data_IF_970817507307
#
_entry.id   IF_970817507307
#
_cell.length_a   1.000
_cell.length_b   1.000
_cell.length_c   1.000
_cell.angle_alpha   90.00
_cell.angle_beta   90.00
_cell.angle_gamma   90.00
#
_symmetry.space_group_name_H-M   'P 1'
#
loop_
_entity.id
_entity.type
_entity.pdbx_description
1 polymer ?
#
# COMPACT_ATOMS: atom_id res chain seq x y z
N UNK A 1 22.03 -2.49 4.51
CA UNK A 1 20.96 -2.01 3.96
C UNK A 1 19.88 -2.50 4.76
N UNK A 2 19.05 -1.75 5.88
CA UNK A 2 18.11 -1.87 6.46
C UNK A 2 16.33 -2.18 5.91
N UNK A 3 16.18 -3.08 5.95
CA UNK A 3 14.82 -4.00 5.29
C UNK A 3 13.80 -3.31 6.38
N UNK A 4 13.20 -2.41 6.28
CA UNK A 4 11.96 -1.85 7.20
C UNK A 4 10.61 -2.95 6.72
N UNK A 5 9.76 -3.47 7.39
CA UNK A 5 9.04 -4.00 7.87
C UNK A 5 7.38 -3.64 7.92
N UNK A 6 6.95 -3.07 7.28
CA UNK A 6 5.17 -2.45 7.39
C UNK A 6 4.48 -3.23 7.41
N UNK A 7 2.81 -3.31 8.22
CA UNK A 7 2.18 -3.89 8.27
C UNK A 7 0.95 -3.59 8.10
N UNK A 8 -0.47 -3.69 7.06
CA UNK A 8 -1.29 -3.35 7.06
C UNK A 8 -2.60 -3.75 6.80
N UNK A 9 -3.45 -3.53 7.31
CA UNK A 9 -5.35 -4.34 7.06
C UNK A 9 -6.57 -3.39 5.78
N UNK A 10 -7.09 -3.91 4.75
CA UNK A 10 -7.62 -2.87 4.62
C UNK A 10 -9.37 -4.06 4.23
N UNK A 11 -10.20 -3.31 4.20
CA UNK A 11 -11.49 -4.23 3.54
C UNK A 11 -11.72 -3.60 2.01
N UNK A 12 -12.13 -4.53 1.30
CA UNK A 12 -12.62 -4.57 -0.47
C UNK A 12 -13.98 -4.69 -0.72
N UNK A 13 -14.91 -3.35 -0.02
CA UNK A 13 -16.99 -3.15 -0.54
C UNK A 13 -17.23 -2.98 -1.57
N UNK A 14 -17.29 -3.90 -2.63
CA UNK A 14 -17.78 -3.06 -4.49
C UNK A 14 -18.99 -2.86 -3.99
N UNK A 15 -19.54 -1.64 -4.19
CA UNK A 15 -20.47 -1.19 -4.16
C UNK A 15 -20.52 -0.46 -6.05
N UNK A 16 -22.00 -0.92 -6.67
CA UNK A 16 -21.99 -0.48 -7.96
C UNK A 16 -22.50 1.35 -7.67
N UNK A 17 -21.29 1.98 -7.90
CA UNK A 17 -21.82 3.35 -8.47
C UNK A 17 -21.52 4.06 -9.77
N UNK A 18 -22.58 4.56 -10.20
CA UNK A 18 -22.97 4.62 -11.02
C UNK A 18 -21.85 6.63 -11.04
N UNK A 19 -20.37 7.25 -12.08
CA UNK A 19 -20.24 8.39 -12.28
C UNK A 19 -19.99 9.50 -11.19
N UNK A 20 -20.03 9.06 -9.18
CA UNK A 20 -19.21 10.01 -9.09
C UNK A 20 -17.67 9.96 -8.45
N UNK A 21 -17.13 10.90 -8.26
CA UNK A 21 -15.98 10.36 -7.74
C UNK A 21 -15.48 9.94 -6.79
N UNK A 22 -14.88 8.89 -6.77
CA UNK A 22 -15.08 7.90 -5.72
C UNK A 22 -14.00 8.46 -4.53
N UNK A 23 -14.62 9.05 -3.43
CA UNK A 23 -13.54 9.61 -2.72
C UNK A 23 -12.43 8.61 -2.30
N UNK A 24 -10.93 8.81 -2.15
CA UNK A 24 -10.01 8.17 -1.98
C UNK A 24 -10.23 7.95 -0.13
N UNK A 25 -9.87 6.83 -0.39
CA UNK A 25 -10.10 5.83 1.20
C UNK A 25 -8.94 5.79 1.97
N UNK A 26 -7.95 6.41 2.55
CA UNK A 26 -6.85 6.23 2.68
C UNK A 26 -6.54 5.37 3.77
N UNK A 27 -5.58 4.47 3.71
CA UNK A 27 -4.93 3.41 4.62
C UNK A 27 -4.47 3.68 5.33
N UNK A 28 -4.30 2.82 6.37
CA UNK A 28 -3.33 3.57 7.49
C UNK A 28 -2.63 1.66 7.48
N UNK A 29 -1.02 2.88 8.44
CA UNK A 29 0.04 2.22 8.23
C UNK A 29 0.28 1.84 9.81
N UNK A 30 0.62 0.55 9.98
CA UNK A 30 1.17 0.50 11.41
C UNK A 30 3.08 -0.01 10.76
N UNK A 31 3.70 0.70 11.85
CA UNK A 31 5.06 0.33 11.58
C UNK A 31 6.38 1.68 12.35
N UNK A 32 7.02 1.18 12.14
CA UNK A 32 8.42 2.09 12.41
C UNK A 32 9.53 2.53 11.45
N UNK A 33 9.36 3.75 11.06
CA UNK A 33 10.51 4.06 9.75
C UNK A 33 11.65 4.58 10.64
N UNK A 34 12.99 3.76 10.01
CA UNK A 34 14.42 4.60 10.74
C UNK A 34 15.07 4.80 9.76
N UNK A 35 15.24 6.56 9.90
CA UNK A 35 16.36 7.30 9.12
C UNK A 35 17.26 7.58 10.02
N UNK A 36 18.53 7.59 9.09
CA UNK A 36 19.76 7.52 9.51
C UNK A 36 19.90 8.52 10.56
N UNK A 37 19.42 9.86 10.39
CA UNK A 37 19.00 11.07 11.28
C UNK A 37 18.16 10.56 12.15
N UNK A 38 18.29 10.26 13.22
CA UNK A 38 17.36 9.96 15.11
C UNK A 38 16.06 10.06 14.89
N UNK A 39 15.26 10.73 14.18
CA UNK A 39 14.03 11.07 14.48
C UNK A 39 12.57 11.69 12.92
N UNK A 40 12.23 10.28 12.74
CA UNK A 40 11.20 10.27 12.40
C UNK A 40 9.99 9.29 13.34
N UNK A 41 9.18 10.21 13.34
CA UNK A 41 7.88 9.76 14.01
C UNK A 41 7.00 9.24 13.12
N UNK A 42 6.75 9.72 11.82
CA UNK A 42 5.99 9.21 10.79
C UNK A 42 6.16 8.57 9.51
N UNK A 43 6.05 7.82 9.44
CA UNK A 43 5.78 6.33 8.11
C UNK A 43 6.23 7.32 6.75
N UNK A 44 6.91 7.72 5.48
CA UNK A 44 7.28 8.26 4.59
C UNK A 44 6.97 7.35 3.47
N UNK A 45 5.17 7.14 3.74
CA UNK A 45 4.67 6.39 3.05
C UNK A 45 2.90 6.83 3.04
N UNK A 46 2.36 6.70 2.11
CA UNK A 46 1.11 7.20 2.16
C UNK A 46 0.18 5.93 0.91
N UNK A 47 -1.07 5.77 1.10
CA UNK A 47 -1.63 4.94 0.54
C UNK A 47 -3.33 5.20 0.83
N UNK A 48 -3.95 5.26 -0.22
CA UNK A 48 -5.66 5.28 -0.53
C UNK A 48 -6.27 4.51 -1.70
N UNK A 49 -7.15 3.76 -1.48
CA UNK A 49 -7.77 2.66 -2.32
C UNK A 49 -8.40 4.22 -2.95
N UNK A 50 -8.48 3.80 -4.42
CA UNK A 50 -9.24 4.75 -5.23
C UNK A 50 -9.65 3.99 -6.55
N UNK A 51 -11.29 3.79 -6.46
CA UNK A 51 -11.93 2.27 -7.58
C UNK A 51 -11.60 0.98 -7.24
N UNK A 52 -10.85 0.56 -7.77
CA UNK A 52 -10.55 -0.77 -7.89
C UNK A 52 -8.75 -0.27 -7.98
N UNK A 53 -8.03 0.56 -7.40
CA UNK A 53 -6.58 0.37 -7.43
C UNK A 53 -6.33 0.76 -6.11
N UNK A 54 -5.41 0.62 -5.71
CA UNK A 54 -4.74 0.55 -4.56
C UNK A 54 -3.29 1.67 -4.73
N UNK A 55 -3.42 2.69 -4.87
CA UNK A 55 -2.18 3.94 -5.10
C UNK A 55 -1.57 4.16 -3.91
N UNK A 56 -0.02 3.80 -3.89
CA UNK A 56 1.07 4.23 -2.79
C UNK A 56 1.97 5.10 -3.17
N UNK A 57 2.06 6.03 -2.26
CA UNK A 57 2.77 7.10 -2.41
C UNK A 57 4.59 7.17 -1.57
N UNK A 58 5.55 6.89 -1.70
CA UNK A 58 6.83 7.02 -0.79
C UNK A 58 7.08 8.75 -1.48
N UNK A 59 7.40 9.29 -0.04
CA UNK A 59 7.78 10.62 0.09
C UNK A 59 9.32 10.98 0.78
N UNK A 60 10.27 9.57 0.42
CA UNK A 60 11.53 9.50 0.92
C UNK A 60 12.60 8.78 -0.14
N UNK A 61 13.30 8.91 -0.75
CA UNK A 61 14.30 8.41 -1.72
C UNK A 61 14.72 7.12 -0.37
N UNK A 62 14.23 6.32 -0.85
CA UNK A 62 14.28 4.99 -0.06
C UNK A 62 15.12 3.90 -1.53
N UNK A 63 16.09 2.71 -0.43
CA UNK A 63 16.57 1.60 -1.34
C UNK A 63 15.32 1.09 -1.76
N UNK A 64 15.65 0.03 -2.97
CA UNK A 64 14.48 -0.48 -3.44
C UNK A 64 13.78 -1.29 -2.04
N UNK A 65 12.50 -1.10 -2.56
CA UNK A 65 11.37 -1.81 -1.36
C UNK A 65 10.33 -2.87 -2.27
N UNK A 66 10.06 -3.67 -1.14
CA UNK A 66 9.30 -4.91 -1.77
C UNK A 66 7.29 -4.71 -1.22
N UNK A 67 6.79 -4.83 -1.78
CA UNK A 67 5.90 -4.53 -1.68
C UNK A 67 4.35 -5.68 -1.70
N UNK A 68 3.86 -6.39 -0.99
CA UNK A 68 2.91 -7.81 -0.64
C UNK A 68 1.58 -7.38 -0.57
N UNK A 69 0.62 -7.90 -1.36
CA UNK A 69 -0.51 -8.09 -1.41
C UNK A 69 -1.24 -8.79 -1.08
N UNK A 70 -1.55 -9.62 0.00
CA UNK A 70 -1.95 -10.57 0.23
C UNK A 70 -3.18 -10.55 0.90
N UNK A 71 -4.58 -11.60 0.57
CA UNK A 71 -5.78 -11.93 0.86
C UNK A 71 -5.61 -12.28 2.63
N UNK A 72 -6.07 -11.55 3.41
CA UNK A 72 -6.27 -11.93 5.14
C UNK A 72 -6.51 -13.44 5.49
N UNK A 73 -7.82 -13.71 4.65
CA UNK A 73 -8.56 -14.87 5.02
C UNK A 73 -8.21 -16.65 5.03
N UNK A 74 -6.85 -16.07 4.08
CA UNK A 74 -6.66 -17.72 3.29
C UNK A 74 -5.05 -17.42 3.47
N UNK A 75 -4.13 -16.55 3.35
CA UNK A 75 -2.84 -15.72 3.86
C UNK A 75 -2.34 -15.73 2.06
N UNK A 76 -3.41 -15.79 0.78
CA UNK A 76 -2.58 -16.22 -0.23
C UNK A 76 -2.00 -14.80 -1.45
N UNK A 77 -0.71 -14.71 -0.96
CA UNK A 77 -0.19 -13.49 -1.79
C UNK A 77 -0.58 -13.81 -3.30
N UNK A 78 -1.63 -12.18 -3.15
CA UNK A 78 -2.10 -11.31 -5.02
C UNK A 78 -0.84 -11.09 -5.62
N UNK A 79 -0.46 -10.09 -5.71
CA UNK A 79 0.89 -9.85 -5.78
C UNK A 79 2.11 -9.08 -5.09
N UNK A 80 3.53 -9.81 -5.43
CA UNK A 80 4.42 -9.15 -4.79
C UNK A 80 5.52 -8.51 -5.92
N UNK A 81 5.96 -6.70 -5.35
CA UNK A 81 6.69 -6.39 -6.59
C UNK A 81 7.96 -5.57 -5.45
N UNK A 82 8.74 -5.51 -6.46
CA UNK A 82 9.82 -4.44 -6.36
C UNK A 82 9.72 -3.60 -7.07
N UNK A 83 9.91 -2.29 -5.82
CA UNK A 83 9.59 -0.85 -6.27
C UNK A 83 11.29 -0.72 -6.36
N UNK A 84 11.84 0.04 -7.38
CA UNK A 84 13.28 1.02 -7.52
C UNK A 84 12.84 2.14 -7.12
N UNK A 85 13.20 3.30 -6.17
CA UNK A 85 12.65 4.72 -6.33
C UNK A 85 13.75 5.51 -7.13
N UNK A 86 13.60 5.44 -8.26
CA UNK A 86 14.23 6.43 -9.19
C UNK A 86 13.48 8.11 -9.16
N UNK A 87 12.09 7.90 -9.01
CA UNK A 87 11.16 8.97 -10.04
C UNK A 87 10.59 9.35 -8.92
N UNK A 88 10.49 8.87 -7.42
CA UNK A 88 9.37 8.99 -6.40
C UNK A 88 7.87 9.07 -6.77
N UNK A 89 7.36 8.41 -7.97
CA UNK A 89 6.35 8.44 -8.59
C UNK A 89 5.34 7.27 -7.71
N UNK A 90 4.14 7.69 -8.22
CA UNK A 90 3.07 6.83 -7.14
C UNK A 90 2.87 5.57 -7.74
N UNK A 91 3.03 4.55 -6.97
CA UNK A 91 3.15 3.16 -7.59
C UNK A 91 1.35 2.34 -7.16
N UNK A 92 0.99 2.28 -8.38
CA UNK A 92 -0.45 1.39 -8.60
C UNK A 92 0.08 0.29 -8.76
N UNK A 93 -1.49 -0.52 -7.78
CA UNK A 93 -1.91 -2.03 -7.82
C UNK A 93 -3.50 -2.42 -8.43
N UNK A 94 -2.90 -2.63 -9.35
CA UNK A 94 -4.83 -2.87 -9.93
C UNK A 94 -5.11 -4.30 -9.06
N UNK A 95 -6.26 -4.01 -8.08
CA UNK A 95 -7.22 -4.97 -7.49
C UNK A 95 -8.88 -5.25 -7.82
N UNK A 96 -8.80 -5.19 -9.26
CA UNK A 96 -10.05 -5.59 -9.72
C UNK A 96 -10.86 -6.58 -10.21
N UNK A 97 -9.55 -7.58 -10.30
CA UNK A 97 -9.70 -9.14 -10.24
C UNK A 97 -9.73 -10.07 -8.85
N UNK A 98 -9.74 -9.07 -7.80
CA UNK A 98 -9.30 -9.85 -6.21
C UNK A 98 -10.44 -10.05 -5.72
N UNK A 99 -11.19 -11.09 -5.07
CA UNK A 99 -12.13 -11.07 -4.15
C UNK A 99 -12.72 -10.46 -3.76
N UNK A 100 -14.24 -10.36 -3.12
CA UNK A 100 -14.16 -9.06 -1.72
C UNK A 100 -13.56 -9.92 -0.62
N UNK A 101 -12.75 -8.92 0.39
CA UNK A 101 -12.39 -9.39 1.39
C UNK A 101 -11.30 -8.58 2.05
N UNK A 102 -11.03 -9.08 3.53
CA UNK A 102 -9.72 -8.15 4.21
C UNK A 102 -8.39 -8.55 3.18
N UNK A 103 -7.35 -7.94 3.24
CA UNK A 103 -6.28 -8.24 2.29
C UNK A 103 -5.21 -6.70 2.81
N UNK A 104 -4.24 -7.82 3.48
CA UNK A 104 -2.92 -7.37 4.03
C UNK A 104 -1.67 -6.72 2.91
N UNK A 105 -1.46 -5.62 3.05
CA UNK A 105 -0.29 -4.96 2.58
C UNK A 105 0.92 -4.80 3.69
N UNK A 106 1.94 -5.55 3.03
CA UNK A 106 3.57 -5.37 3.85
C UNK A 106 4.50 -4.59 3.16
#
# INVERSE_FOLDING_TARGET
MKNVLITIFFILSFAPMFAQTVPEKEIDFEGSFIMDDARSASLPIEAYLQDTQVVITFYVDLSDATVTIASEENNQEMEERTISFIDSAPEVFNISGYSKGTYIIT
#
